data_IF_308775972692
#
_entry.id   IF_308775972692
#
_cell.length_a   1.000
_cell.length_b   1.000
_cell.length_c   1.000
_cell.angle_alpha   90.00
_cell.angle_beta   90.00
_cell.angle_gamma   90.00
#
_symmetry.space_group_name_H-M   'P 1'
#
loop_
_entity.id
_entity.type
_entity.pdbx_description
1 polymer ?
#
# COMPACT_ATOMS: atom_id res chain seq x y z
N UNK A 1 17.62 9.94 -9.40
CA UNK A 1 19.09 10.50 -8.75
C UNK A 1 18.73 11.18 -7.85
N UNK A 2 19.80 11.61 -6.90
CA UNK A 2 19.86 12.21 -5.77
C UNK A 2 19.48 13.81 -6.28
N UNK A 3 20.06 14.15 -7.62
CA UNK A 3 19.54 15.41 -7.85
C UNK A 3 17.60 15.44 -8.05
N UNK A 4 17.28 14.25 -9.00
CA UNK A 4 16.24 14.16 -8.97
C UNK A 4 14.99 14.17 -7.52
N UNK A 5 15.63 13.72 -6.64
CA UNK A 5 15.02 13.63 -5.13
C UNK A 5 15.10 15.09 -4.67
N UNK A 6 16.11 16.06 -5.11
CA UNK A 6 15.97 17.27 -4.75
C UNK A 6 15.44 18.20 -5.22
N UNK A 7 14.93 17.96 -6.53
CA UNK A 7 14.33 18.87 -7.42
C UNK A 7 12.81 18.09 -7.71
N UNK A 8 12.65 16.90 -7.64
CA UNK A 8 10.99 16.28 -7.19
C UNK A 8 11.20 15.73 -5.74
N UNK A 9 11.00 16.30 -4.38
CA UNK A 9 10.89 16.19 -3.24
C UNK A 9 9.87 15.38 -3.16
N UNK A 10 8.55 15.22 -3.77
CA UNK A 10 7.76 14.06 -3.20
C UNK A 10 7.83 12.74 -4.27
N UNK A 11 8.80 12.82 -5.10
CA UNK A 11 9.25 11.33 -4.94
C UNK A 11 9.60 10.21 -4.35
N UNK A 12 8.72 9.35 -4.07
CA UNK A 12 8.86 8.34 -2.30
C UNK A 12 10.61 7.18 -3.30
N UNK A 13 10.69 7.23 -1.98
CA UNK A 13 12.34 6.36 -2.30
C UNK A 13 13.05 6.54 -3.45
N UNK A 14 13.49 8.20 -3.04
CA UNK A 14 14.34 8.20 -4.36
C UNK A 14 16.02 8.23 -4.63
N UNK A 15 16.46 7.53 -3.37
CA UNK A 15 17.44 6.52 -3.11
C UNK A 15 17.41 5.05 -3.40
N UNK A 16 16.52 4.52 -3.92
CA UNK A 16 16.04 3.09 -3.86
C UNK A 16 16.28 3.45 -5.68
N UNK A 17 16.92 2.35 -6.18
CA UNK A 17 17.31 2.02 -7.90
C UNK A 17 16.36 1.03 -8.08
N UNK A 18 16.23 -0.21 -7.33
CA UNK A 18 16.23 -2.09 -7.82
C UNK A 18 14.80 -1.97 -6.55
N UNK A 19 13.79 -3.12 -7.63
CA UNK A 19 12.96 -3.35 -6.96
C UNK A 19 13.43 -4.33 -5.32
N UNK A 20 15.06 -4.68 -5.20
CA UNK A 20 15.54 -5.28 -3.87
C UNK A 20 15.83 -4.49 -2.68
N UNK A 21 16.22 -2.87 -3.87
CA UNK A 21 16.51 -1.93 -2.56
C UNK A 21 15.07 -1.74 -1.82
N UNK A 22 13.94 -1.86 -2.52
CA UNK A 22 13.11 -1.47 -1.94
C UNK A 22 12.33 -2.40 -1.56
N UNK A 23 12.43 -3.26 -1.09
CA UNK A 23 11.90 -4.09 -0.80
C UNK A 23 12.75 -4.12 0.61
N UNK A 24 14.18 -4.39 0.67
CA UNK A 24 14.78 -3.79 1.61
C UNK A 24 14.36 -3.01 3.07
N UNK A 25 13.98 -1.92 2.44
CA UNK A 25 13.82 -0.44 3.13
C UNK A 25 12.07 -1.01 3.32
N UNK A 26 11.21 -1.63 2.61
CA UNK A 26 9.82 -1.86 2.62
C UNK A 26 9.91 -3.07 3.90
N UNK A 27 10.63 -3.96 4.22
CA UNK A 27 10.51 -5.13 5.06
C UNK A 27 11.36 -4.36 6.56
N UNK A 28 11.32 -3.46 6.62
CA UNK A 28 11.51 -3.00 8.00
C UNK A 28 10.43 -2.39 8.93
N UNK A 29 9.53 -2.30 7.90
CA UNK A 29 8.15 -2.28 8.10
C UNK A 29 7.58 -2.93 9.16
N UNK A 30 7.58 -2.56 11.04
CA UNK A 30 7.23 -3.93 11.59
C UNK A 30 5.68 -3.53 12.09
N UNK A 31 5.29 -2.31 11.91
CA UNK A 31 3.65 -2.00 12.46
C UNK A 31 2.96 -2.58 11.65
N UNK A 32 1.71 -3.26 11.62
CA UNK A 32 0.48 -4.07 11.24
C UNK A 32 -0.01 -2.85 10.02
N UNK A 33 0.44 -3.35 8.67
CA UNK A 33 -0.52 -2.40 7.51
C UNK A 33 -1.10 -3.40 6.78
N UNK A 34 -2.53 -2.47 6.60
CA UNK A 34 -3.56 -2.59 5.71
C UNK A 34 -3.10 -2.25 4.46
N UNK A 35 -3.60 -2.77 3.35
CA UNK A 35 -3.14 -1.97 2.06
C UNK A 35 -4.55 -2.68 1.37
N UNK A 36 -5.45 -1.24 0.99
CA UNK A 36 -6.57 -1.25 0.32
C UNK A 36 -6.34 -0.50 -1.22
N UNK A 37 -7.22 -1.55 -2.40
CA UNK A 37 -6.62 -1.46 -3.32
C UNK A 37 -7.62 -1.36 -4.65
N UNK A 38 -7.61 -0.33 -5.40
CA UNK A 38 -9.34 -0.91 -6.55
C UNK A 38 -8.55 -2.18 -7.75
N UNK A 39 -9.39 -3.25 -8.20
CA UNK A 39 -8.32 -4.20 -8.91
C UNK A 39 -8.32 -3.11 -10.61
N UNK A 40 -9.41 -2.07 -10.82
CA UNK A 40 -9.77 -1.43 -12.27
C UNK A 40 -8.88 0.19 -11.48
N UNK A 41 -7.93 0.29 -11.18
CA UNK A 41 -7.07 1.02 -10.51
C UNK A 41 -6.01 1.48 -11.59
N UNK A 42 -6.18 2.54 -12.08
CA UNK A 42 -5.05 2.72 -13.34
C UNK A 42 -3.62 3.64 -13.01
N UNK A 43 -3.32 4.09 -11.66
CA UNK A 43 -2.81 4.61 -11.08
C UNK A 43 -1.38 3.72 -10.09
N UNK A 44 -2.41 3.40 -9.13
CA UNK A 44 -1.62 1.99 -8.31
C UNK A 44 -2.27 0.52 -8.35
N UNK A 45 -1.73 0.29 -9.87
CA UNK A 45 -1.69 -0.68 -9.96
C UNK A 45 -2.32 -2.17 -9.00
N UNK A 46 -2.90 -3.08 -9.29
CA UNK A 46 -2.99 -4.25 -7.99
C UNK A 46 -1.48 -4.96 -8.05
N UNK A 47 -0.99 -5.23 -9.11
CA UNK A 47 0.16 -5.88 -9.25
C UNK A 47 1.07 -4.95 -8.12
N UNK A 48 1.19 -3.64 -8.51
CA UNK A 48 1.75 -2.99 -7.20
C UNK A 48 2.04 -2.99 -5.95
N UNK A 49 0.70 -3.23 -5.68
CA UNK A 49 0.01 -3.13 -4.40
C UNK A 49 0.72 -4.47 -3.61
N UNK A 50 0.04 -5.60 -4.71
CA UNK A 50 0.61 -7.36 -4.32
C UNK A 50 2.11 -7.34 -3.90
N UNK A 51 3.06 -6.60 -4.85
CA UNK A 51 4.34 -6.79 -4.69
C UNK A 51 5.00 -6.03 -3.19
N UNK A 52 4.00 -5.12 -3.08
CA UNK A 52 4.34 -3.93 -1.74
C UNK A 52 3.62 -4.86 -0.44
N UNK A 53 2.56 -5.72 -0.49
CA UNK A 53 2.41 -6.39 0.47
C UNK A 53 3.24 -7.49 0.56
N UNK A 54 3.69 -8.40 -0.40
CA UNK A 54 5.01 -9.09 -0.21
C UNK A 54 6.03 -8.44 0.93
N UNK A 55 6.95 -7.35 0.30
CA UNK A 55 7.70 -6.78 0.78
C UNK A 55 7.61 -6.33 2.45
N UNK A 56 6.30 -5.84 2.87
CA UNK A 56 6.04 -5.88 4.22
C UNK A 56 5.40 -6.86 5.00
N UNK A 57 6.40 -7.59 5.75
CA UNK A 57 6.06 -9.30 6.44
C UNK A 57 4.74 -8.72 7.12
N UNK A 58 4.46 -7.83 7.67
CA UNK A 58 3.36 -7.68 8.56
C UNK A 58 1.70 -7.04 7.91
N UNK A 59 1.93 -7.48 6.42
CA UNK A 59 1.17 -6.59 6.16
C UNK A 59 -0.42 -7.99 6.12
N UNK A 60 -1.76 -6.77 5.24
CA UNK A 60 -2.90 -8.06 4.69
C UNK A 60 -3.01 -6.88 3.28
N UNK A 61 -3.39 -7.64 2.45
CA UNK A 61 -3.86 -6.41 1.12
C UNK A 61 -5.26 -6.85 0.77
N UNK A 62 -6.25 -6.00 0.74
CA UNK A 62 -7.74 -6.24 0.27
C UNK A 62 -7.90 -5.63 -0.99
N UNK A 63 -8.94 -6.50 -2.10
CA UNK A 63 -8.36 -5.59 -3.41
C UNK A 63 -10.32 -5.74 -3.54
N UNK A 64 -10.64 -4.50 -3.88
CA UNK A 64 -12.17 -4.46 -4.10
C UNK A 64 -12.22 -4.41 -6.05
N UNK A 65 -13.07 -5.78 -6.37
CA UNK A 65 -13.39 -6.23 -7.61
C UNK A 65 -13.67 -5.41 -9.11
N UNK A 66 -14.77 -4.35 -8.39
CA UNK A 66 -15.05 -2.97 -9.06
C UNK A 66 -14.64 -1.71 -9.20
N UNK A 67 -13.66 -1.58 -8.46
CA UNK A 67 -12.90 -0.18 -7.46
C UNK A 67 -11.98 0.30 -8.44
N UNK A 68 -11.82 1.44 -8.80
CA UNK A 68 -10.52 2.01 -9.31
C UNK A 68 -9.84 3.19 -8.18
N UNK A 69 -9.43 4.11 -8.35
CA UNK A 69 -8.05 4.60 -7.45
C UNK A 69 -9.02 5.54 -6.02
N UNK A 70 -10.46 5.97 -6.68
CA UNK A 70 -11.20 6.65 -5.88
C UNK A 70 -12.10 5.68 -4.89
N UNK A 71 -11.40 4.02 -4.75
CA UNK A 71 -12.50 3.20 -3.92
C UNK A 71 -12.95 3.82 -2.77
N UNK A 72 -12.53 4.89 -1.60
CA UNK A 72 -13.31 5.21 -0.56
C UNK A 72 -14.56 6.01 -0.87
N UNK A 73 -14.73 6.62 -2.34
CA UNK A 73 -16.04 6.80 -2.77
C UNK A 73 -17.25 5.86 -2.69
N UNK A 74 -16.48 4.62 -3.42
CA UNK A 74 -17.79 4.03 -3.59
C UNK A 74 -18.01 2.41 -2.49
N UNK A 75 -17.07 2.43 -1.96
CA UNK A 75 -16.56 1.37 -1.21
C UNK A 75 -16.77 1.25 0.73
N UNK A 76 -17.34 2.98 0.91
CA UNK A 76 -16.94 3.47 1.97
C UNK A 76 -17.70 2.78 3.47
N UNK A 77 -18.44 2.20 3.45
CA UNK A 77 -18.75 1.35 4.77
C UNK A 77 -18.46 0.05 4.57
N UNK A 78 -18.13 -0.64 3.23
CA UNK A 78 -17.06 -1.68 3.54
C UNK A 78 -15.55 -1.58 3.78
N UNK A 79 -15.07 -0.88 3.02
CA UNK A 79 -13.72 0.23 3.58
C UNK A 79 -13.88 -0.31 5.61
N UNK A 80 -15.06 0.89 6.01
CA UNK A 80 -14.37 1.21 7.39
C UNK A 80 -15.04 -0.18 7.87
N UNK A 81 -15.38 -0.87 7.97
CA UNK A 81 -15.74 -2.40 7.99
C UNK A 81 -14.59 -3.42 8.04
N UNK A 82 -13.44 -2.93 7.05
CA UNK A 82 -12.60 -3.71 6.83
C UNK A 82 -11.20 -3.64 7.51
N UNK A 83 -11.07 -1.86 8.17
CA UNK A 83 -10.07 -1.22 8.84
C UNK A 83 -10.82 -1.36 10.33
N UNK A 84 -11.80 -1.57 11.08
CA UNK A 84 -12.24 -1.93 12.08
C UNK A 84 -11.92 -3.36 12.59
N UNK A 85 -12.11 -4.46 11.28
CA UNK A 85 -11.93 -5.87 12.02
C UNK A 85 -10.28 -6.09 11.54
N UNK A 86 -9.34 -5.35 10.68
CA UNK A 86 -7.90 -5.22 10.57
C UNK A 86 -7.80 -4.97 12.04
N UNK A 87 -7.95 -3.82 12.88
CA UNK A 87 -7.57 -3.49 13.63
C UNK A 87 -8.10 -4.36 15.24
N UNK A 88 -9.19 -4.86 14.65
CA UNK A 88 -9.80 -5.99 16.08
C UNK A 88 -8.97 -7.29 15.74
N UNK A 89 -8.36 -8.03 14.55
CA UNK A 89 -8.00 -8.76 14.45
C UNK A 89 -6.10 -9.24 14.76
N UNK A 90 -5.93 -7.73 15.22
CA UNK A 90 -4.34 -7.59 15.40
C UNK A 90 -4.85 -6.68 17.00
N UNK A 91 -5.46 -6.51 17.89
CA UNK A 91 -5.76 -6.05 19.35
C UNK A 91 -5.25 -5.02 18.94
N UNK A 92 -5.75 -4.27 17.95
CA UNK A 92 -5.03 -2.86 17.87
C UNK A 92 -6.41 -1.25 18.60
N UNK A 93 -7.21 -2.05 18.78
CA UNK A 93 -8.27 -1.77 19.02
C UNK A 93 -9.51 -2.58 20.23
#
# INVERSE_FOLDING_TARGET
>A
SLEEGRLNVKKPFPRQKTEEELIDILSKITVPTLLLGGMRDPISLPANLLRSCGAVKNSKLILYEDAGHGLDTVHTDEIVTDIVEFCRARHLL
#
